data_IF_780271565069
#
_entry.id   IF_780271565069
#
_cell.length_a   1.000
_cell.length_b   1.000
_cell.length_c   1.000
_cell.angle_alpha   90.00
_cell.angle_beta   90.00
_cell.angle_gamma   90.00
#
_symmetry.space_group_name_H-M   'P 1'
#
loop_
_entity.id
_entity.type
_entity.pdbx_description
1 polymer ?
#
# COMPACT_ATOMS: atom_id res chain seq x y z
N UNK A 1 -7.24 -16.52 -16.65
CA UNK A 1 -6.21 -17.52 -15.66
C UNK A 1 -6.59 -18.69 -14.84
N UNK A 2 -5.85 -19.59 -14.56
CA UNK A 2 -6.08 -20.72 -13.76
C UNK A 2 -5.81 -20.34 -12.38
N UNK A 3 -5.96 -20.87 -11.08
CA UNK A 3 -5.67 -20.92 -9.69
C UNK A 3 -3.90 -20.87 -9.79
N UNK A 4 -3.40 -21.99 -10.57
CA UNK A 4 -2.20 -22.06 -10.32
C UNK A 4 -1.18 -20.45 -10.49
N UNK A 5 -1.97 -20.06 -11.76
CA UNK A 5 -1.31 -19.07 -12.34
C UNK A 5 -1.47 -17.85 -11.31
N UNK A 6 -2.88 -17.38 -11.15
CA UNK A 6 -3.20 -16.42 -9.76
C UNK A 6 -2.29 -16.76 -8.62
N UNK A 7 -2.03 -17.57 -8.41
CA UNK A 7 -1.29 -18.11 -7.31
C UNK A 7 0.29 -17.23 -7.14
N UNK A 8 0.67 -18.07 -8.57
CA UNK A 8 2.36 -17.87 -9.01
C UNK A 8 2.20 -16.35 -9.14
N UNK A 9 1.26 -15.47 -9.98
CA UNK A 9 1.67 -14.33 -10.23
C UNK A 9 1.67 -13.63 -8.56
N UNK A 10 0.98 -13.68 -7.43
CA UNK A 10 0.88 -13.12 -6.18
C UNK A 10 1.96 -13.67 -5.58
N UNK A 11 2.97 -14.73 -6.15
CA UNK A 11 4.12 -14.93 -5.54
C UNK A 11 5.13 -13.88 -6.15
N UNK A 12 5.26 -13.74 -7.30
CA UNK A 12 6.11 -12.96 -8.51
C UNK A 12 5.93 -11.51 -7.94
N UNK A 13 4.73 -11.04 -7.40
CA UNK A 13 4.59 -9.56 -7.02
C UNK A 13 5.24 -9.17 -5.98
N UNK A 14 4.65 -10.13 -4.69
CA UNK A 14 5.13 -10.00 -3.34
C UNK A 14 6.87 -10.00 -3.52
N UNK A 15 7.44 -11.09 -4.14
CA UNK A 15 8.84 -10.91 -4.07
C UNK A 15 9.30 -9.90 -4.98
N UNK A 16 9.05 -9.06 -5.83
CA UNK A 16 9.65 -7.94 -6.12
C UNK A 16 9.28 -6.91 -4.99
N UNK A 17 8.01 -6.88 -4.37
CA UNK A 17 7.99 -5.87 -3.54
C UNK A 17 9.00 -5.88 -2.52
N UNK A 18 9.09 -6.99 -1.92
CA UNK A 18 10.38 -7.98 -1.07
C UNK A 18 11.72 -7.51 -1.52
N UNK A 19 12.05 -7.64 -2.51
CA UNK A 19 13.08 -7.57 -2.98
C UNK A 19 13.84 -5.75 -3.22
N UNK A 20 12.50 -5.00 -3.64
CA UNK A 20 12.51 -3.49 -3.52
C UNK A 20 12.77 -2.59 -1.98
N UNK A 21 11.88 -3.33 -0.79
CA UNK A 21 12.22 -3.27 0.22
C UNK A 21 13.54 -3.46 0.91
N UNK A 22 13.89 -4.89 0.74
CA UNK A 22 15.56 -4.87 1.07
C UNK A 22 15.98 -4.18 0.18
N UNK A 23 16.34 -3.77 -1.06
CA UNK A 23 17.46 -2.91 -1.29
C UNK A 23 17.12 -1.21 -0.73
N UNK A 24 16.01 -1.04 -0.14
CA UNK A 24 15.87 0.59 0.37
C UNK A 24 16.30 0.52 1.88
N UNK A 25 16.04 -0.72 2.70
CA UNK A 25 16.72 -1.11 4.04
C UNK A 25 18.30 -0.71 3.63
N UNK A 26 18.88 -1.34 2.65
CA UNK A 26 20.73 -1.57 3.03
C UNK A 26 20.45 -0.55 2.43
N UNK A 27 20.22 0.19 1.60
CA UNK A 27 20.20 2.08 0.93
C UNK A 27 20.31 2.73 2.63
N UNK A 28 19.40 2.79 3.11
CA UNK A 28 19.25 3.68 4.06
C UNK A 28 20.41 3.15 5.19
N UNK A 29 20.63 1.62 5.41
CA UNK A 29 21.72 1.58 6.24
C UNK A 29 22.94 2.14 5.64
N UNK A 30 23.39 2.25 4.58
CA UNK A 30 24.73 2.44 3.93
C UNK A 30 24.65 4.21 4.04
N UNK A 31 23.58 4.62 4.13
CA UNK A 31 23.56 6.61 3.77
C UNK A 31 22.81 6.54 5.32
N UNK A 32 23.42 6.69 6.39
CA UNK A 32 22.49 7.45 7.44
C UNK A 32 22.28 8.38 7.86
N UNK A 33 23.41 9.54 7.21
CA UNK A 33 23.54 10.69 7.38
C UNK A 33 22.59 11.68 5.97
N UNK A 34 22.20 10.96 5.43
CA UNK A 34 20.93 11.26 4.71
C UNK A 34 19.49 11.14 5.21
N UNK A 35 19.10 10.92 6.60
CA UNK A 35 18.13 10.98 7.50
C UNK A 35 17.50 9.47 7.11
N UNK A 36 15.98 10.17 6.05
CA UNK A 36 15.23 9.62 5.47
C UNK A 36 14.69 9.18 4.46
N UNK A 37 15.06 7.89 4.46
CA UNK A 37 14.38 6.99 3.18
C UNK A 37 13.38 6.32 2.93
N UNK A 38 12.36 6.62 2.44
CA UNK A 38 11.20 6.46 2.94
C UNK A 38 10.79 5.22 1.94
N UNK A 39 10.36 4.09 2.02
CA UNK A 39 10.03 3.20 0.90
C UNK A 39 8.35 2.96 1.63
N UNK A 40 7.44 2.37 0.19
CA UNK A 40 6.31 2.16 0.48
C UNK A 40 5.75 0.86 -0.34
N UNK A 41 5.10 0.38 -0.10
CA UNK A 41 4.82 -0.56 -0.65
C UNK A 41 2.95 -1.01 -0.56
N UNK A 42 2.65 -0.52 -1.61
CA UNK A 42 0.94 -1.08 -1.60
C UNK A 42 0.60 -2.30 -2.97
N UNK A 43 0.19 -3.55 -1.79
CA UNK A 43 -0.20 -4.21 -2.92
C UNK A 43 -1.47 -5.07 -2.41
N UNK A 44 -2.16 -4.77 -3.33
CA UNK A 44 -3.37 -5.55 -3.45
C UNK A 44 -4.17 -5.89 -5.02
N UNK A 45 -4.13 -7.54 -5.10
CA UNK A 45 -4.72 -7.82 -6.18
C UNK A 45 -5.70 -9.04 -5.85
N UNK A 46 -6.99 -9.09 -6.59
CA UNK A 46 -7.60 -10.38 -6.51
C UNK A 46 -7.94 -10.59 -7.99
N UNK A 47 -7.36 -12.13 -8.39
CA UNK A 47 -7.24 -12.51 -8.78
C UNK A 47 -8.16 -13.95 -9.20
N UNK A 48 -8.44 -14.62 -10.00
CA UNK A 48 -9.26 -16.20 -10.04
C UNK A 48 -10.33 -15.98 -11.01
N UNK A 49 -11.63 -15.17 -10.78
CA UNK A 49 -12.96 -15.08 -10.94
C UNK A 49 -13.24 -13.86 -10.80
N UNK A 50 -13.02 -13.39 -12.55
CA UNK A 50 -13.53 -11.33 -12.01
C UNK A 50 -14.78 -11.39 -12.17
N UNK A 51 -15.63 -12.21 -12.30
CA UNK A 51 -17.24 -12.36 -12.38
C UNK A 51 -17.89 -12.41 -10.86
N UNK A 52 -17.04 -12.94 -10.18
CA UNK A 52 -17.39 -13.13 -8.75
C UNK A 52 -16.38 -12.55 -7.52
N UNK A 53 -16.53 -11.81 -7.34
CA UNK A 53 -15.94 -11.00 -6.05
C UNK A 53 -15.68 -11.65 -4.95
N UNK A 54 -17.16 -12.38 -4.21
CA UNK A 54 -17.21 -12.98 -3.54
C UNK A 54 -16.67 -14.52 -2.88
N UNK A 55 -16.08 -15.01 -4.19
CA UNK A 55 -15.86 -16.62 -3.96
C UNK A 55 -15.08 -16.56 -3.46
N UNK A 56 -15.25 -17.78 -2.48
CA UNK A 56 -13.87 -18.34 -1.77
C UNK A 56 -12.69 -18.69 -2.79
N UNK A 57 -12.72 -18.73 -3.95
CA UNK A 57 -11.60 -19.31 -4.92
C UNK A 57 -11.03 -17.90 -4.98
N UNK A 58 -11.26 -16.99 -5.15
CA UNK A 58 -10.38 -15.50 -4.99
C UNK A 58 -9.33 -15.76 -4.16
N UNK A 59 -8.09 -15.00 -4.53
CA UNK A 59 -6.69 -15.01 -3.83
C UNK A 59 -6.69 -13.18 -4.18
N UNK A 60 -6.96 -13.05 -2.97
CA UNK A 60 -6.98 -11.41 -2.84
C UNK A 60 -5.27 -11.40 -1.81
N UNK A 61 -4.36 -10.57 -2.07
CA UNK A 61 -3.11 -10.22 -0.76
C UNK A 61 -3.09 -8.66 -1.27
N UNK A 62 -2.79 -7.84 0.57
CA UNK A 62 -2.44 -6.69 0.61
C UNK A 62 -1.24 -6.52 1.29
N UNK A 63 -0.58 -5.72 1.19
CA UNK A 63 0.66 -5.11 1.88
C UNK A 63 1.11 -4.21 1.79
N UNK A 64 1.88 -3.76 3.28
CA UNK A 64 2.54 -2.52 3.12
C UNK A 64 3.52 -2.50 3.62
N UNK A 65 4.63 -1.89 3.27
CA UNK A 65 5.77 -1.05 3.58
C UNK A 65 6.16 -0.41 3.72
N UNK A 66 6.54 0.74 5.21
CA UNK A 66 6.92 2.08 5.10
C UNK A 66 8.04 2.26 5.99
N UNK A 67 8.63 3.04 5.28
CA UNK A 67 10.21 3.40 6.79
C UNK A 67 10.48 5.20 6.10
N UNK A 68 10.66 5.54 7.54
CA UNK A 68 10.77 7.07 7.86
C UNK A 68 10.44 7.79 8.89
N UNK A 69 10.51 9.00 9.44
CA UNK A 69 9.58 9.44 10.00
C UNK A 69 8.58 10.36 9.92
N UNK A 70 7.71 10.37 11.41
CA UNK A 70 6.22 10.73 10.75
C UNK A 70 6.33 11.91 9.49
N UNK A 71 7.44 13.03 9.31
CA UNK A 71 7.19 14.28 8.59
C UNK A 71 7.19 13.33 6.76
N UNK A 72 8.01 12.47 6.91
CA UNK A 72 8.89 11.70 5.88
C UNK A 72 7.57 10.71 5.08
N UNK A 73 6.83 9.94 6.26
CA UNK A 73 5.88 9.39 5.72
C UNK A 73 4.18 10.22 5.59
N UNK A 74 4.11 11.33 6.10
CA UNK A 74 3.28 12.30 5.83
C UNK A 74 3.02 13.06 4.26
N UNK A 75 4.85 13.39 4.21
CA UNK A 75 4.97 13.85 2.86
C UNK A 75 4.58 12.70 1.68
N UNK A 76 5.39 11.64 1.49
CA UNK A 76 4.88 10.71 0.81
C UNK A 76 3.63 10.38 0.42
N UNK A 77 2.60 10.25 1.67
CA UNK A 77 1.21 9.93 1.79
C UNK A 77 0.63 11.66 0.89
N UNK A 78 0.73 13.09 0.97
CA UNK A 78 0.36 13.64 0.54
C UNK A 78 0.79 13.92 -1.09
N UNK A 79 2.38 13.28 -1.67
CA UNK A 79 2.76 13.15 -2.68
C UNK A 79 1.67 12.13 -3.34
N UNK A 80 1.59 10.81 -3.29
CA UNK A 80 0.15 9.87 -3.57
C UNK A 80 -1.10 10.98 -4.00
N UNK A 81 -1.24 11.77 -3.27
CA UNK A 81 -2.48 12.14 -3.45
C UNK A 81 -2.72 13.16 -3.96
N UNK A 82 -1.83 14.52 -4.16
CA UNK A 82 -1.21 15.49 -5.48
C UNK A 82 -0.82 14.50 -6.82
N UNK A 83 -0.38 13.54 -6.42
CA UNK A 83 -0.52 12.85 -7.96
C UNK A 83 -1.70 12.77 -8.46
N UNK A 84 -2.79 12.37 -7.93
CA UNK A 84 -3.84 11.56 -8.09
C UNK A 84 -5.04 12.88 -8.24
N UNK A 85 -4.79 13.93 -7.58
CA UNK A 85 -5.90 14.96 -8.01
C UNK A 85 -4.77 15.86 -8.95
N UNK A 86 -3.78 16.14 -8.97
CA UNK A 86 -3.28 16.86 -10.05
C UNK A 86 -2.75 16.52 -11.25
N UNK A 87 -2.08 15.50 -11.14
CA UNK A 87 -1.45 14.67 -12.43
C UNK A 87 -2.42 13.88 -13.58
N UNK A 88 -2.88 13.41 -12.70
CA UNK A 88 -4.38 12.24 -13.30
C UNK A 88 -5.88 13.31 -13.68
N UNK A 89 -5.95 14.67 -12.83
CA UNK A 89 -7.03 15.05 -12.81
C UNK A 89 -8.29 14.35 -11.82
N UNK A 90 -8.09 14.29 -11.03
CA UNK A 90 -9.27 13.67 -10.24
C UNK A 90 -8.93 14.13 -8.73
N UNK A 91 -9.13 15.35 -8.47
CA UNK A 91 -9.17 15.53 -6.90
C UNK A 91 -10.42 15.17 -6.23
N UNK A 92 -11.59 14.54 -6.54
CA UNK A 92 -12.28 14.04 -5.94
C UNK A 92 -12.48 12.63 -5.99
N UNK A 93 -11.54 11.82 -6.64
CA UNK A 93 -10.87 10.93 -5.83
C UNK A 93 -10.24 10.74 -4.92
N UNK A 94 -9.45 11.91 -4.86
CA UNK A 94 -7.79 12.28 -3.56
C UNK A 94 -9.20 12.14 -2.44
N UNK A 95 -10.20 13.00 -2.25
CA UNK A 95 -10.78 13.57 -1.40
C UNK A 95 -11.79 12.50 -0.74
N UNK A 96 -11.93 11.74 -1.61
CA UNK A 96 -12.57 10.24 -1.34
C UNK A 96 -11.76 9.17 -0.41
N UNK A 97 -10.68 9.36 -1.01
CA UNK A 97 -9.42 8.68 -0.52
C UNK A 97 -9.23 8.84 1.08
N UNK A 98 -8.98 10.22 0.97
CA UNK A 98 -9.03 11.08 2.55
C UNK A 98 -9.81 10.67 3.24
N UNK A 99 -11.82 10.70 2.90
CA UNK A 99 -12.37 10.69 3.89
C UNK A 99 -12.70 8.58 4.47
N UNK A 100 -12.26 8.54 3.18
CA UNK A 100 -12.58 6.03 3.10
C UNK A 100 -11.61 6.00 4.37
N UNK A 101 -10.21 6.83 4.24
CA UNK A 101 -9.30 6.29 5.52
C UNK A 101 -9.35 7.00 6.63
N UNK A 102 -9.95 8.03 6.62
CA UNK A 102 -10.43 8.17 8.34
C UNK A 102 -11.42 7.43 8.53
N UNK A 103 -12.23 7.18 8.23
CA UNK A 103 -13.69 6.76 8.70
C UNK A 103 -12.91 4.82 8.94
N UNK A 104 -12.41 4.55 7.91
CA UNK A 104 -11.81 3.37 8.43
C UNK A 104 -10.66 3.48 9.46
N UNK A 105 -9.91 4.41 10.02
CA UNK A 105 -9.18 4.62 11.05
C UNK A 105 -10.09 4.43 11.95
N UNK A 106 -11.19 5.28 12.34
CA UNK A 106 -12.01 5.24 13.38
C UNK A 106 -12.44 3.73 13.47
N UNK A 107 -12.76 3.16 12.97
CA UNK A 107 -13.29 1.78 12.74
C UNK A 107 -12.34 0.90 13.55
N UNK A 108 -10.83 0.92 12.63
CA UNK A 108 -9.82 0.18 13.30
C UNK A 108 -9.45 0.22 14.39
N UNK A 109 -9.75 1.59 15.15
CA UNK A 109 -9.38 1.98 16.53
C UNK A 109 -10.23 1.13 17.48
N UNK A 110 -11.53 1.69 17.06
CA UNK A 110 -12.43 0.54 18.35
C UNK A 110 -12.17 -0.84 18.07
N UNK A 111 -11.98 -1.93 16.88
CA UNK A 111 -11.00 -3.13 16.82
C UNK A 111 -10.10 -3.42 17.78
N UNK A 112 -8.93 -2.41 17.79
CA UNK A 112 -8.08 -2.55 18.53
C UNK A 112 -8.18 -1.87 19.93
N UNK A 113 -9.09 -1.58 20.14
CA UNK A 113 -9.33 -0.93 22.05
C UNK A 113 -8.27 0.16 21.69
N UNK A 114 -7.85 1.28 20.78
CA UNK A 114 -6.58 2.14 21.01
C UNK A 114 -7.84 3.42 21.59
N UNK A 115 -7.55 4.13 22.50
CA UNK A 115 -7.91 5.50 22.75
C UNK A 115 -7.02 6.28 22.64
N UNK A 116 -7.39 7.07 21.57
CA UNK A 116 -6.88 8.42 20.71
C UNK A 116 -7.66 9.45 20.85
#
# INVERSE_FOLDING_TARGET
MTKQEAIQARQDIEKAFDEISDRMCALRLQYPQLGILTAYRFAQHSIIDTDDYNSEDNITSTGSTCYGNLETITAGMLHILHAIAVDENQPEVAESIVRSLTKSWEGMKKILHIDL
#
